data_IF_417606641126
#
_entry.id   IF_417606641126
#
_cell.length_a   1.000
_cell.length_b   1.000
_cell.length_c   1.000
_cell.angle_alpha   90.00
_cell.angle_beta   90.00
_cell.angle_gamma   90.00
#
_symmetry.space_group_name_H-M   'P 1'
#
loop_
_entity.id
_entity.type
_entity.pdbx_description
1 polymer ?
#
# COMPACT_ATOMS: atom_id res chain seq x y z
N UNK A 1 22.16 7.28 -1.75
CA UNK A 1 22.72 8.23 -0.84
C UNK A 1 22.06 8.77 0.67
N UNK A 2 20.81 10.08 0.28
CA UNK A 2 20.30 10.40 1.39
C UNK A 2 19.55 9.74 2.72
N UNK A 3 18.69 8.32 1.77
CA UNK A 3 17.88 7.83 2.66
C UNK A 3 18.78 6.95 3.24
N UNK A 4 19.48 6.14 2.94
CA UNK A 4 21.07 5.26 3.70
C UNK A 4 21.56 6.32 4.67
N UNK A 5 22.10 7.71 4.37
CA UNK A 5 22.47 8.64 4.95
C UNK A 5 21.68 8.79 6.80
N UNK A 6 20.52 9.16 6.37
CA UNK A 6 19.25 9.48 7.22
C UNK A 6 19.23 7.99 8.11
N UNK A 7 18.94 7.06 7.50
CA UNK A 7 18.59 5.39 8.04
C UNK A 7 19.85 5.19 9.00
N UNK A 8 21.52 5.38 8.80
CA UNK A 8 22.70 5.50 9.88
C UNK A 8 22.03 6.39 11.13
N UNK A 9 21.02 7.29 11.24
CA UNK A 9 20.89 8.29 12.51
C UNK A 9 19.35 7.70 13.24
N UNK A 10 18.47 7.19 12.20
CA UNK A 10 16.90 7.28 12.71
C UNK A 10 16.61 6.13 11.87
N UNK A 11 15.43 5.74 12.51
CA UNK A 11 14.49 5.08 11.66
C UNK A 11 13.81 6.05 10.46
N UNK A 12 14.10 5.51 9.35
CA UNK A 12 13.27 6.27 8.08
C UNK A 12 12.27 5.17 7.26
N UNK A 13 11.07 5.86 7.53
CA UNK A 13 9.94 5.43 6.25
C UNK A 13 9.83 5.59 5.00
N UNK A 14 10.04 5.01 3.89
CA UNK A 14 9.83 5.31 2.17
C UNK A 14 8.57 4.61 1.90
N UNK A 15 7.69 5.36 1.74
CA UNK A 15 6.50 4.56 0.40
C UNK A 15 6.71 4.98 -0.76
N UNK A 16 6.56 4.16 -2.07
CA UNK A 16 6.14 4.45 -3.08
C UNK A 16 5.23 3.42 -4.03
N UNK A 17 4.94 3.58 -4.88
CA UNK A 17 4.58 2.78 -5.62
C UNK A 17 4.85 1.26 -6.45
N UNK A 18 4.35 0.30 -6.85
CA UNK A 18 4.97 -1.16 -6.78
C UNK A 18 5.29 -0.58 -7.93
N UNK A 19 4.81 -0.20 -9.03
CA UNK A 19 5.28 -0.40 -10.41
C UNK A 19 6.68 0.42 -10.96
N UNK A 20 6.90 1.59 -10.29
CA UNK A 20 8.06 2.31 -10.31
C UNK A 20 9.00 1.73 -9.63
N UNK A 21 9.16 0.88 -8.31
CA UNK A 21 10.32 0.03 -7.65
C UNK A 21 10.24 -1.07 -8.57
N UNK A 22 9.22 -1.68 -9.20
CA UNK A 22 9.61 -2.84 -9.57
C UNK A 22 10.25 -3.07 -10.73
N UNK A 23 10.84 -2.08 -11.60
CA UNK A 23 11.56 -2.01 -12.74
C UNK A 23 13.01 -1.83 -12.00
N UNK A 24 13.48 -1.44 -11.28
CA UNK A 24 14.76 -0.93 -10.78
C UNK A 24 15.40 -1.89 -9.35
N UNK A 25 14.38 -2.41 -8.76
CA UNK A 25 15.03 -3.12 -7.17
C UNK A 25 14.95 -4.31 -7.80
N UNK A 26 16.30 -4.95 -7.27
CA UNK A 26 17.01 -6.22 -7.46
C UNK A 26 17.18 -6.87 -5.78
N UNK A 27 17.72 -7.74 -6.02
CA UNK A 27 17.78 -8.44 -4.65
C UNK A 27 18.69 -7.74 -3.49
N UNK A 28 19.40 -6.53 -4.08
CA UNK A 28 20.69 -6.11 -3.10
C UNK A 28 19.75 -4.83 -2.60
N UNK A 29 19.05 -4.18 -3.49
CA UNK A 29 17.93 -3.33 -2.95
C UNK A 29 17.47 -3.81 -1.86
N UNK A 30 16.52 -5.11 -2.22
CA UNK A 30 15.17 -5.35 -1.35
C UNK A 30 15.92 -6.21 0.02
N UNK A 31 17.49 -6.14 -0.03
CA UNK A 31 17.77 -6.43 1.30
C UNK A 31 18.44 -5.24 2.05
N UNK A 32 17.87 -3.87 1.85
CA UNK A 32 18.60 -2.70 2.33
C UNK A 32 17.23 -2.28 3.31
N UNK A 33 15.95 -2.87 2.81
CA UNK A 33 14.77 -2.59 3.88
C UNK A 33 14.13 -3.34 4.32
N UNK A 34 13.19 -2.92 5.60
CA UNK A 34 12.19 -3.98 6.39
C UNK A 34 11.45 -3.87 5.36
N UNK A 35 11.11 -5.12 4.29
CA UNK A 35 9.89 -4.68 3.40
C UNK A 35 8.43 -4.62 3.80
N UNK A 36 7.55 -3.88 3.69
CA UNK A 36 5.91 -4.09 3.64
C UNK A 36 5.44 -3.65 2.75
N UNK A 37 4.22 -4.09 2.66
CA UNK A 37 3.32 -3.99 1.45
C UNK A 37 1.69 -3.89 2.08
N UNK A 38 1.10 -2.54 1.46
CA UNK A 38 -0.49 -2.53 2.13
C UNK A 38 -0.79 -2.91 0.93
N UNK A 39 -2.16 -4.25 0.81
CA UNK A 39 -3.27 -4.38 0.39
C UNK A 39 -4.27 -3.58 0.36
N UNK A 40 -5.00 -3.79 -1.13
CA UNK A 40 -6.70 -3.22 -0.88
C UNK A 40 -7.17 -4.28 -1.73
N UNK A 41 -8.65 -4.65 -1.67
CA UNK A 41 -9.29 -5.53 -2.58
C UNK A 41 -9.25 -4.59 -3.91
N UNK A 42 -9.12 -5.78 -5.04
CA UNK A 42 -8.83 -5.00 -6.71
C UNK A 42 -10.14 -4.38 -7.16
N UNK A 43 -11.30 -4.65 -6.71
CA UNK A 43 -12.54 -4.06 -7.45
C UNK A 43 -12.82 -2.89 -6.97
N UNK A 44 -12.61 -2.35 -5.46
CA UNK A 44 -12.60 -0.68 -5.03
C UNK A 44 -11.65 -0.21 -5.29
N UNK A 45 -10.27 -0.93 -5.34
CA UNK A 45 -9.24 -0.01 -6.09
C UNK A 45 -9.03 -0.22 -7.23
N UNK A 46 -9.87 -0.87 -8.29
CA UNK A 46 -9.73 -0.66 -9.78
C UNK A 46 -11.10 0.65 -10.07
N UNK A 47 -11.94 0.53 -9.06
CA UNK A 47 -13.13 1.74 -9.36
C UNK A 47 -12.62 3.27 -9.10
N UNK A 48 -12.01 3.16 -7.57
CA UNK A 48 -10.91 4.43 -7.29
C UNK A 48 -10.16 4.47 -7.65
N UNK A 49 -9.05 4.05 -8.85
CA UNK A 49 -8.59 4.81 -9.48
C UNK A 49 -9.05 4.97 -11.18
N UNK A 50 -9.97 4.53 -11.01
CA UNK A 50 -10.58 4.89 -13.05
C UNK A 50 -11.32 6.05 -12.87
N UNK A 51 -12.14 6.67 -11.63
CA UNK A 51 -12.76 7.28 -11.26
C UNK A 51 -11.87 9.08 -11.51
N UNK A 52 -10.65 8.82 -11.08
CA UNK A 52 -9.46 9.94 -11.17
C UNK A 52 -9.00 9.65 -12.43
N UNK A 53 -8.65 8.39 -13.05
CA UNK A 53 -7.96 8.02 -14.48
C UNK A 53 -8.41 7.15 -15.16
N UNK A 54 -9.77 7.48 -15.91
CA UNK A 54 -10.40 6.50 -16.65
C UNK A 54 -9.56 5.71 -17.53
N UNK A 55 -8.06 6.28 -18.06
CA UNK A 55 -7.04 5.26 -19.10
C UNK A 55 -6.34 4.57 -17.93
N UNK A 56 -6.53 4.50 -17.26
CA UNK A 56 -5.33 4.01 -16.29
C UNK A 56 -5.38 2.26 -16.50
N UNK A 57 -4.05 1.88 -16.78
CA UNK A 57 -3.38 0.40 -17.40
C UNK A 57 -3.13 -0.58 -15.83
N UNK A 58 -3.10 -1.98 -16.35
CA UNK A 58 -2.72 -2.93 -15.55
C UNK A 58 -1.34 -2.50 -14.71
N UNK A 59 -0.60 -1.85 -15.31
CA UNK A 59 1.26 -1.71 -14.96
C UNK A 59 0.96 -0.70 -13.67
N UNK A 60 -0.48 0.29 -14.31
CA UNK A 60 -0.04 1.32 -13.23
C UNK A 60 -0.89 1.08 -11.92
N UNK A 61 -2.18 0.22 -11.89
CA UNK A 61 -2.71 -0.52 -10.83
C UNK A 61 -1.82 -1.44 -10.01
N UNK A 62 -0.57 -1.94 -10.67
CA UNK A 62 0.11 -2.02 -9.74
C UNK A 62 0.61 -3.47 -8.58
N UNK A 63 -0.71 -4.22 -9.03
CA UNK A 63 -0.63 -5.58 -8.42
C UNK A 63 0.15 -6.57 -9.32
N UNK A 64 0.68 -6.99 -10.11
CA UNK A 64 1.50 -7.22 -10.73
C UNK A 64 2.78 -7.26 -9.81
N UNK A 65 3.16 -5.72 -10.25
CA UNK A 65 4.40 -5.40 -9.52
C UNK A 65 4.96 -5.56 -8.28
N UNK A 66 3.73 -5.29 -7.96
CA UNK A 66 3.32 -5.66 -5.79
C UNK A 66 4.00 -6.90 -5.57
N UNK A 67 3.23 -7.97 -5.74
CA UNK A 67 3.22 -8.77 -5.89
C UNK A 67 4.68 -9.74 -6.17
N UNK A 68 5.08 -9.34 -7.30
CA UNK A 68 6.98 -9.24 -8.01
C UNK A 68 7.35 -8.87 -6.80
N UNK A 69 7.07 -7.50 -6.28
CA UNK A 69 8.36 -7.27 -4.93
C UNK A 69 8.21 -8.25 -3.78
N UNK A 70 6.83 -8.48 -3.52
CA UNK A 70 6.49 -9.35 -2.16
C UNK A 70 7.85 -11.07 -2.44
N UNK A 71 7.30 -11.35 -3.49
CA UNK A 71 8.39 -12.65 -3.81
C UNK A 71 9.49 -12.28 -3.77
N UNK A 72 10.30 -11.57 -4.31
CA UNK A 72 11.49 -10.69 -4.12
C UNK A 72 11.99 -10.75 -2.83
N UNK A 73 11.18 -10.09 -2.18
CA UNK A 73 11.69 -9.68 -0.41
C UNK A 73 11.44 -11.04 0.16
N UNK A 74 10.17 -11.62 0.16
CA UNK A 74 10.22 -13.45 1.01
C UNK A 74 11.40 -13.62 0.52
N UNK A 75 12.15 -14.16 -0.99
CA UNK A 75 12.92 -14.54 -1.11
C UNK A 75 14.40 -14.38 -0.84
N UNK A 76 14.45 -13.12 -0.86
CA UNK A 76 16.04 -12.55 -0.29
C UNK A 76 16.08 -12.57 1.26
N UNK A 77 14.68 -12.51 2.13
CA UNK A 77 14.98 -12.47 3.78
C UNK A 77 14.62 -13.62 4.01
N UNK A 78 14.32 -14.50 3.31
CA UNK A 78 13.53 -15.90 3.54
C UNK A 78 12.11 -15.43 4.75
N UNK A 79 11.75 -14.67 5.08
CA UNK A 79 10.89 -14.25 6.17
C UNK A 79 9.62 -13.61 5.09
N UNK A 80 8.53 -14.24 5.46
CA UNK A 80 6.97 -13.58 4.66
C UNK A 80 7.08 -12.00 5.45
N UNK A 81 7.34 -11.18 4.26
CA UNK A 81 7.22 -10.01 4.50
C UNK A 81 5.98 -9.09 5.46
N UNK A 82 5.86 -8.00 6.12
CA UNK A 82 4.57 -7.67 6.70
C UNK A 82 3.53 -7.73 5.52
N UNK A 83 2.28 -7.41 5.60
CA UNK A 83 1.45 -7.51 4.60
C UNK A 83 -0.05 -7.00 5.65
N UNK A 84 -0.15 -5.71 5.14
CA UNK A 84 -1.38 -5.21 5.62
C UNK A 84 -2.68 -4.86 4.63
N UNK A 85 -3.90 -5.44 5.66
CA UNK A 85 -5.05 -4.96 4.60
C UNK A 85 -5.53 -3.85 4.59
N UNK A 86 -6.09 -3.01 3.88
CA UNK A 86 -6.74 -1.63 4.28
C UNK A 86 -7.59 -1.86 5.00
N UNK A 87 -8.50 -2.41 4.76
CA UNK A 87 -10.14 -2.66 4.91
C UNK A 87 -9.74 -3.74 6.60
N UNK A 88 -8.30 -3.99 6.90
CA UNK A 88 -8.35 -5.02 8.32
C UNK A 88 -7.94 -3.44 8.86
N UNK A 89 -7.60 -2.56 8.34
CA UNK A 89 -6.52 -1.04 9.11
C UNK A 89 -7.99 0.00 9.73
N UNK A 90 -8.56 -0.23 8.72
CA UNK A 90 -9.96 0.39 8.50
C UNK A 90 -10.81 0.31 9.60
N UNK A 91 -11.21 -1.13 9.78
CA UNK A 91 -11.74 -2.02 10.79
C UNK A 91 -11.08 -1.36 12.36
N UNK A 92 -10.04 -2.21 12.41
CA UNK A 92 -9.45 -2.27 13.87
C UNK A 92 -7.72 -1.22 13.60
N UNK A 93 -7.29 -0.03 13.62
CA UNK A 93 -6.31 0.01 13.30
C UNK A 93 -5.26 0.31 14.31
N UNK A 94 -5.62 0.66 15.74
CA UNK A 94 -4.83 0.08 17.24
C UNK A 94 -4.90 -1.04 16.51
N UNK A 95 -5.58 -2.27 16.89
CA UNK A 95 -4.74 -3.89 16.71
C UNK A 95 -3.99 -3.73 15.36
N UNK A 96 -4.06 -3.45 13.98
CA UNK A 96 -3.41 -3.77 13.09
C UNK A 96 -2.22 -3.24 13.17
N UNK A 97 -2.01 -1.76 13.29
CA UNK A 97 -0.74 -0.87 13.17
C UNK A 97 0.15 -1.42 14.34
N UNK A 98 -0.53 -2.06 15.91
CA UNK A 98 0.20 -2.68 16.72
C UNK A 98 1.28 -3.85 16.17
N UNK A 99 0.08 -4.85 15.96
CA UNK A 99 0.91 -5.97 14.98
C UNK A 99 2.06 -5.63 13.87
N UNK A 100 1.68 -4.78 12.88
CA UNK A 100 2.97 -4.27 12.31
C UNK A 100 3.86 -3.42 12.77
N UNK A 101 3.55 -3.02 14.02
CA UNK A 101 4.88 -2.37 14.83
C UNK A 101 5.90 -3.54 15.35
N UNK A 102 4.97 -4.82 15.94
CA UNK A 102 5.37 -5.88 16.50
C UNK A 102 6.85 -6.63 14.97
N UNK A 103 5.87 -7.03 14.39
CA UNK A 103 6.10 -7.48 12.77
C UNK A 103 7.23 -7.22 12.57
N UNK A 104 7.56 -5.79 12.30
CA UNK A 104 8.81 -4.98 12.21
C UNK A 104 9.90 -4.43 12.77
N UNK A 105 9.82 -4.94 14.45
CA UNK A 105 10.39 -4.53 15.62
C UNK A 105 10.69 -3.26 15.68
N UNK A 106 9.69 -2.04 15.42
CA UNK A 106 9.37 -1.02 16.11
C UNK A 106 8.68 -0.58 17.31
N UNK A 107 8.81 0.20 18.34
CA UNK A 107 8.12 0.78 19.31
C UNK A 107 6.49 1.22 19.15
N UNK A 108 4.96 0.79 18.88
CA UNK A 108 4.23 0.75 18.64
C UNK A 108 4.10 2.62 19.81
N UNK A 109 3.16 3.76 18.92
CA UNK A 109 2.91 4.46 19.40
C UNK A 109 1.44 4.87 19.25
N UNK A 110 0.63 4.95 20.31
CA UNK A 110 -0.79 5.13 20.11
C UNK A 110 -1.01 6.37 19.70
N UNK A 111 -0.16 7.69 19.85
CA UNK A 111 -0.46 8.78 19.01
C UNK A 111 -0.24 8.90 17.52
N UNK A 112 0.83 7.69 16.91
CA UNK A 112 0.69 7.55 15.57
C UNK A 112 -0.50 7.23 14.84
N UNK A 113 -1.59 7.11 15.43
CA UNK A 113 -3.56 6.60 14.86
C UNK A 113 -3.85 8.05 14.28
N UNK A 114 -3.09 9.39 15.30
CA UNK A 114 -4.06 10.16 15.06
C UNK A 114 -3.06 11.54 14.60
N UNK A 115 -3.65 12.11 13.75
CA UNK A 115 -2.77 13.11 13.26
C UNK A 115 -3.75 14.81 12.68
N UNK A 116 -2.49 15.87 12.98
CA UNK A 116 -3.46 17.26 12.25
C UNK A 116 -3.64 16.97 10.79
N UNK A 117 -4.66 17.58 10.15
CA UNK A 117 -4.89 17.92 8.79
C UNK A 117 -3.19 18.49 8.40
N UNK A 118 -2.69 17.79 7.01
CA UNK A 118 -1.66 19.02 6.89
C UNK A 118 -1.38 18.08 4.92
N UNK A 119 -1.32 19.19 4.21
CA UNK A 119 -1.22 19.25 2.84
C UNK A 119 0.57 19.26 2.54
N UNK A 120 0.86 18.23 2.30
CA UNK A 120 2.54 18.43 2.46
C UNK A 120 3.11 19.25 0.31
N UNK A 121 4.08 19.94 0.62
CA UNK A 121 4.39 20.88 -0.78
C UNK A 121 4.70 19.43 -1.76
N UNK A 122 5.15 18.30 -1.09
CA UNK A 122 5.64 17.49 -1.92
C UNK A 122 4.77 16.85 -2.69
N UNK A 123 3.42 16.54 -2.44
CA UNK A 123 2.54 16.28 -3.01
C UNK A 123 1.68 16.78 -4.35
N UNK A 124 2.14 18.01 -4.48
CA UNK A 124 1.58 19.32 -5.60
C UNK A 124 1.02 18.51 -6.88
N UNK A 125 1.95 17.99 -7.28
CA UNK A 125 1.88 17.09 -8.91
C UNK A 125 1.13 15.91 -8.52
N UNK A 126 0.81 15.43 -7.77
CA UNK A 126 -0.08 14.17 -7.29
C UNK A 126 -1.25 14.52 -6.47
N UNK A 127 -2.16 16.21 -6.58
CA UNK A 127 -2.63 16.82 -5.40
C UNK A 127 -3.79 16.10 -5.76
N UNK A 128 -4.19 15.70 -6.56
CA UNK A 128 -5.89 14.81 -6.73
C UNK A 128 -5.83 13.34 -6.21
N UNK A 129 -4.55 12.59 -5.75
CA UNK A 129 -4.07 11.68 -4.87
C UNK A 129 -4.51 11.75 -3.54
N UNK A 130 -3.95 12.88 -3.29
CA UNK A 130 -3.76 13.57 -1.72
C UNK A 130 -4.68 13.97 -0.90
N UNK A 131 -5.65 14.76 -1.62
CA UNK A 131 -6.92 15.32 -1.12
C UNK A 131 -7.24 15.02 0.14
N UNK A 132 -7.82 13.70 -0.01
CA UNK A 132 -8.25 12.98 1.13
C UNK A 132 -7.43 12.58 2.57
N UNK A 133 -6.23 12.12 2.20
CA UNK A 133 -4.97 11.88 2.84
C UNK A 133 -4.69 13.53 3.51
N UNK A 134 -4.88 14.65 2.84
CA UNK A 134 -4.39 15.38 3.81
C UNK A 134 -5.41 16.16 4.22
N UNK A 135 -6.25 15.81 4.52
CA UNK A 135 -8.22 16.26 5.33
C UNK A 135 -7.97 15.66 6.29
N UNK A 136 -7.19 14.20 6.36
CA UNK A 136 -7.60 12.95 7.56
C UNK A 136 -7.05 13.25 8.75
N UNK A 137 -7.38 13.35 9.93
CA UNK A 137 -7.31 13.22 10.95
C UNK A 137 -6.87 11.75 11.64
N UNK A 138 -6.70 10.81 11.09
CA UNK A 138 -6.81 9.27 11.53
C UNK A 138 -6.91 8.32 10.48
N UNK A 139 -7.28 7.02 10.75
CA UNK A 139 -8.02 5.97 10.07
C UNK A 139 -9.40 5.60 10.38
N UNK A 140 -9.80 6.19 8.87
CA UNK A 140 -11.47 6.43 8.81
C UNK A 140 -11.80 5.56 7.75
N UNK A 141 -12.55 4.57 8.19
CA UNK A 141 -13.65 3.97 7.18
C UNK A 141 -14.41 4.41 7.03
N UNK A 142 -14.17 5.66 5.60
CA UNK A 142 -15.41 5.95 4.35
C UNK A 142 -15.69 4.51 3.68
N UNK A 143 -17.11 4.83 3.43
CA UNK A 143 -17.79 3.55 2.81
C UNK A 143 -18.05 4.31 1.02
N UNK A 144 -17.33 4.65 0.62
CA UNK A 144 -17.67 5.38 -0.56
C UNK A 144 -18.33 4.72 -1.63
N UNK A 145 -18.97 5.24 -2.04
CA UNK A 145 -19.97 4.36 -2.90
C UNK A 145 -19.87 5.27 -4.33
N UNK A 146 -19.25 4.98 -5.13
CA UNK A 146 -18.18 5.18 -6.46
C UNK A 146 -19.64 5.29 -7.81
N UNK A 147 -21.15 4.66 -7.37
CA UNK A 147 -22.33 4.29 -8.15
C UNK A 147 -21.71 3.82 -9.72
N UNK A 148 -21.19 2.89 -9.54
CA UNK A 148 -20.91 1.20 -10.33
C UNK A 148 -19.47 0.65 -9.78
N UNK A 149 -19.61 -0.35 -10.45
CA UNK A 149 -18.58 -1.11 -9.78
C UNK A 149 -17.55 -2.02 -10.84
N UNK A 150 -16.42 -2.59 -10.72
CA UNK A 150 -15.73 -3.53 -11.96
C UNK A 150 -16.63 -4.18 -13.25
N UNK A 151 -17.84 -4.65 -12.95
CA UNK A 151 -18.74 -5.22 -13.50
C UNK A 151 -19.31 -4.42 -14.36
N UNK A 152 -19.34 -3.45 -14.11
CA UNK A 152 -20.29 -2.23 -15.15
C UNK A 152 -19.48 -1.62 -15.96
N UNK A 153 -17.94 -1.73 -16.05
CA UNK A 153 -16.83 -1.42 -17.38
C UNK A 153 -16.85 -3.06 -17.38
N UNK A 154 -16.42 -3.25 -18.78
CA UNK A 154 -15.80 -4.60 -18.80
C UNK A 154 -14.11 -4.63 -18.90
N UNK A 155 -13.46 -3.30 -19.09
CA UNK A 155 -12.39 -3.25 -19.35
C UNK A 155 -11.61 -3.44 -17.64
N UNK A 156 -12.71 -3.22 -16.28
CA UNK A 156 -11.78 -2.84 -15.22
C UNK A 156 -12.34 -4.25 -14.50
N UNK A 157 -13.95 -4.96 -15.48
CA UNK A 157 -13.49 -6.65 -15.26
C UNK A 157 -12.37 -7.62 -15.11
N UNK A 158 -12.29 -7.08 -16.90
CA UNK A 158 -11.09 -7.62 -17.40
C UNK A 158 -9.89 -7.66 -16.47
N UNK A 159 -9.33 -6.80 -15.69
CA UNK A 159 -8.38 -5.95 -15.30
C UNK A 159 -8.74 -6.37 -13.52
N UNK A 160 -9.67 -6.77 -12.97
CA UNK A 160 -9.93 -7.34 -11.90
C UNK A 160 -9.70 -8.72 -11.68
N UNK A 161 -10.31 -9.63 -12.95
CA UNK A 161 -9.65 -11.29 -13.23
C UNK A 161 -8.15 -11.30 -12.75
N UNK A 162 -7.23 -10.71 -13.37
CA UNK A 162 -5.47 -10.28 -13.46
C UNK A 162 -4.82 -10.17 -12.00
N UNK A 163 -6.21 -8.99 -11.09
CA UNK A 163 -5.38 -8.36 -10.02
C UNK A 163 -6.01 -9.93 -9.44
N UNK A 164 -7.36 -9.99 -8.94
CA UNK A 164 -7.47 -11.01 -7.87
C UNK A 164 -6.91 -12.54 -7.18
N UNK A 165 -5.91 -13.13 -8.25
CA UNK A 165 -5.28 -14.31 -7.74
C UNK A 165 -4.24 -13.26 -6.93
N UNK A 166 -3.33 -12.25 -7.28
CA UNK A 166 -2.09 -11.84 -6.77
C UNK A 166 -2.74 -10.88 -5.33
N UNK A 167 -3.83 -10.57 -5.25
CA UNK A 167 -4.35 -10.18 -4.18
C UNK A 167 -4.23 -10.66 -3.15
N UNK A 168 -5.16 -12.11 -3.67
CA UNK A 168 -5.55 -13.21 -2.65
C UNK A 168 -4.42 -13.97 -2.36
N UNK A 169 -3.17 -14.02 -2.91
CA UNK A 169 -2.09 -14.98 -1.99
C UNK A 169 -1.30 -13.82 -1.03
N UNK A 170 -1.49 -12.27 -1.46
CA UNK A 170 -0.70 -11.43 -0.28
C UNK A 170 -1.98 -11.65 0.73
N UNK A 171 -3.24 -10.93 0.42
CA UNK A 171 -3.92 -11.73 1.15
C UNK A 171 -4.31 -12.83 2.37
N UNK A 172 -3.76 -13.45 1.96
CA UNK A 172 -3.46 -14.66 2.93
C UNK A 172 -2.50 -14.74 3.74
N UNK A 173 -1.68 -14.05 3.56
CA UNK A 173 -0.20 -14.15 4.15
C UNK A 173 -0.36 -12.71 5.63
N UNK A 174 -1.55 -11.65 5.42
CA UNK A 174 -1.61 -10.29 5.96
C UNK A 174 -1.65 -10.23 7.11
N UNK A 175 -1.52 -9.39 8.10
CA UNK A 175 -0.82 -9.72 9.79
C UNK A 175 -3.30 -9.97 9.65
N UNK A 176 -3.16 -10.79 11.02
CA UNK A 176 -4.32 -10.88 11.93
C UNK A 176 -4.51 -10.52 13.27
N UNK A 177 -5.16 -9.58 13.29
CA UNK A 177 -5.19 -9.90 14.89
C UNK A 177 -5.88 -10.97 15.55
#
# INVERSE_FOLDING_TARGET
EMIEAAAAEKPVFFKDMAYYVSDVADEDFMKKFTNTFIIRDPALTLVSYHKLDPTVTLREIGFESQYKLFELARKVTGEVPAVVDAEDLLIDAASVVKQYCEKVDIPFLPESLTWEPEFKSEWKDWEMWHLDAGDSTGFQRDMEDFGYTVDDVPELKEMYEKCRPLYEKMYAERLRP
#
